data_IF_617258483950
#
_entry.id   IF_617258483950
#
_cell.length_a   1.000
_cell.length_b   1.000
_cell.length_c   1.000
_cell.angle_alpha   90.00
_cell.angle_beta   90.00
_cell.angle_gamma   90.00
#
_symmetry.space_group_name_H-M   'P 1'
#
loop_
_entity.id
_entity.type
_entity.pdbx_description
1 polymer ?
#
# COMPACT_ATOMS: atom_id res chain seq x y z
N UNK A 1 -7.75 -17.91 20.86
CA UNK A 1 -7.78 -16.68 20.68
C UNK A 1 -8.88 -16.16 19.35
N UNK A 2 -9.97 -14.79 20.48
CA UNK A 2 -11.37 -14.79 19.42
C UNK A 2 -10.84 -13.11 18.92
N UNK A 3 -11.59 -12.84 17.81
CA UNK A 3 -11.49 -11.51 17.40
C UNK A 3 -11.85 -10.31 18.20
N UNK A 4 -12.87 -10.21 19.55
CA UNK A 4 -13.50 -9.97 20.23
C UNK A 4 -11.73 -9.68 21.18
N UNK A 5 -11.56 -10.74 21.64
CA UNK A 5 -10.21 -10.66 22.47
C UNK A 5 -8.72 -10.22 22.05
N UNK A 6 -8.86 -10.26 20.94
CA UNK A 6 -7.39 -9.76 19.55
C UNK A 6 -7.89 -7.94 19.60
N UNK A 7 -8.79 -7.43 19.52
CA UNK A 7 -8.62 -6.22 19.19
C UNK A 7 -8.14 -5.00 20.22
N UNK A 8 -7.91 -5.55 21.27
CA UNK A 8 -7.74 -4.22 22.54
C UNK A 8 -6.47 -4.87 22.48
N UNK A 9 -6.07 -5.73 22.37
CA UNK A 9 -4.26 -6.06 21.78
C UNK A 9 -3.86 -5.08 20.44
N UNK A 10 -5.01 -5.39 19.30
CA UNK A 10 -4.00 -4.30 18.48
C UNK A 10 -4.27 -2.95 18.55
N UNK A 11 -5.16 -2.18 19.36
CA UNK A 11 -5.45 -1.01 19.92
C UNK A 11 -4.03 -0.48 20.83
N UNK A 12 -3.96 -1.47 21.46
CA UNK A 12 -2.78 -1.13 22.32
C UNK A 12 -1.28 -1.23 21.22
N UNK A 13 -1.01 -1.41 20.69
CA UNK A 13 -0.19 -1.56 19.28
C UNK A 13 0.07 -0.88 17.98
N UNK A 14 -1.20 0.21 18.30
CA UNK A 14 -1.97 1.17 17.28
C UNK A 14 -2.66 1.03 15.98
N UNK A 15 -2.94 -0.43 15.71
CA UNK A 15 -3.42 -1.14 14.78
C UNK A 15 -4.97 -0.59 15.30
N UNK A 16 -5.56 0.33 15.36
CA UNK A 16 -7.18 0.82 15.39
C UNK A 16 -7.96 0.35 14.20
N UNK A 17 -9.43 0.37 14.29
CA UNK A 17 -10.04 0.00 13.06
C UNK A 17 -9.91 0.97 12.08
N UNK A 18 -9.35 1.72 11.88
CA UNK A 18 -8.61 2.43 10.67
C UNK A 18 -7.88 1.95 10.22
N UNK A 19 -6.80 0.83 10.77
CA UNK A 19 -5.78 0.30 10.31
C UNK A 19 -6.11 -1.60 9.70
N UNK A 20 -6.63 -2.06 11.19
CA UNK A 20 -6.98 -3.49 11.15
C UNK A 20 -8.81 -3.32 11.04
N UNK A 21 -9.29 -4.20 10.87
CA UNK A 21 -10.28 -4.71 10.57
C UNK A 21 -10.76 -5.92 11.32
N UNK A 22 -11.37 -6.48 12.00
CA UNK A 22 -12.23 -7.52 12.56
C UNK A 22 -13.19 -7.59 12.32
N UNK A 23 -13.99 -9.12 11.78
CA UNK A 23 -15.51 -9.75 11.76
C UNK A 23 -15.98 -9.25 12.65
N UNK A 24 -17.38 -8.70 12.59
CA UNK A 24 -18.50 -8.28 13.33
C UNK A 24 -18.12 -6.35 13.92
N UNK A 25 -16.85 -5.79 13.96
CA UNK A 25 -16.56 -4.73 13.83
C UNK A 25 -17.42 -3.89 13.67
N UNK A 26 -17.97 -2.95 13.88
CA UNK A 26 -18.23 -1.86 13.57
C UNK A 26 -17.52 -0.51 13.35
N UNK A 27 -17.55 0.52 12.53
CA UNK A 27 -16.47 1.28 11.74
C UNK A 27 -17.17 2.65 12.31
N UNK A 28 -15.89 3.24 13.36
CA UNK A 28 -16.55 4.81 13.95
C UNK A 28 -15.69 6.12 12.70
N UNK A 29 -14.86 5.33 12.30
CA UNK A 29 -14.13 6.06 10.85
C UNK A 29 -13.90 5.55 9.76
N UNK A 30 -13.85 6.14 8.53
CA UNK A 30 -13.54 5.40 7.52
C UNK A 30 -12.16 4.53 7.74
N UNK A 31 -11.55 3.52 6.92
CA UNK A 31 -10.21 2.77 6.68
C UNK A 31 -9.33 3.81 6.18
N UNK A 32 -8.15 3.66 6.71
CA UNK A 32 -6.61 4.51 5.68
C UNK A 32 -7.18 3.42 4.90
N UNK A 33 -6.49 3.82 3.08
CA UNK A 33 -5.96 3.07 2.24
C UNK A 33 -4.65 2.26 2.52
N UNK A 34 -5.09 0.74 1.84
CA UNK A 34 -4.10 -0.28 2.73
C UNK A 34 -4.13 -0.61 4.06
N UNK A 35 -5.68 -0.29 4.16
CA UNK A 35 -6.18 -1.02 5.81
C UNK A 35 -6.61 -2.97 5.80
N UNK A 36 -5.89 -3.53 6.67
CA UNK A 36 -6.16 -5.10 6.40
C UNK A 36 -7.46 -4.87 6.98
N UNK A 37 -7.93 -6.45 6.26
CA UNK A 37 -9.61 -6.85 7.38
C UNK A 37 -8.96 -8.35 7.22
N UNK A 38 -9.70 -8.74 7.96
CA UNK A 38 -10.03 -10.52 7.61
C UNK A 38 -11.78 -10.44 7.56
N UNK A 39 -12.08 -11.16 6.34
CA UNK A 39 -13.53 -11.34 6.09
C UNK A 39 -13.79 -13.02 5.96
N UNK A 40 -14.69 -12.99 6.63
CA UNK A 40 -15.61 -14.27 5.91
C UNK A 40 -15.30 -15.04 4.62
N UNK A 41 -15.22 -16.09 4.09
CA UNK A 41 -14.99 -16.49 3.00
C UNK A 41 -16.31 -17.19 2.67
N UNK A 42 -16.49 -17.83 1.60
CA UNK A 42 -17.66 -18.47 0.78
C UNK A 42 -17.92 -19.95 1.56
N UNK A 43 -17.10 -20.64 2.07
CA UNK A 43 -16.74 -21.39 2.94
C UNK A 43 -17.13 -21.31 4.51
N UNK A 44 -18.17 -21.55 5.03
CA UNK A 44 -18.92 -21.54 6.68
C UNK A 44 -17.58 -21.66 7.14
N UNK A 45 -17.00 -20.73 8.37
CA UNK A 45 -15.75 -20.95 9.60
C UNK A 45 -14.56 -20.32 8.85
N UNK A 46 -14.65 -20.55 7.41
CA UNK A 46 -13.22 -20.31 6.72
C UNK A 46 -12.93 -18.26 6.84
N UNK A 47 -12.19 -18.16 7.04
CA UNK A 47 -11.76 -16.28 7.02
C UNK A 47 -10.63 -16.49 5.76
N UNK A 48 -10.64 -14.83 5.34
CA UNK A 48 -9.37 -14.38 4.41
C UNK A 48 -9.09 -13.36 5.08
N UNK A 49 -7.43 -13.15 5.06
CA UNK A 49 -6.77 -11.50 5.16
C UNK A 49 -6.52 -10.88 3.95
N UNK A 50 -7.21 -9.65 4.03
CA UNK A 50 -7.52 -9.00 2.38
C UNK A 50 -6.91 -7.57 3.10
N UNK A 51 -6.20 -7.03 2.02
CA UNK A 51 -5.90 -5.72 1.76
C UNK A 51 -6.36 -4.83 1.02
N UNK A 52 -6.77 -3.55 1.57
CA UNK A 52 -7.92 -2.86 0.89
C UNK A 52 -7.04 -1.20 0.28
N UNK A 53 -6.91 -1.26 -1.06
CA UNK A 53 -7.02 -0.21 -1.74
C UNK A 53 -7.89 0.46 -2.44
N UNK A 54 -8.13 1.95 -2.57
CA UNK A 54 -8.91 2.36 -3.73
C UNK A 54 -10.42 1.56 -3.66
N UNK A 55 -10.81 1.12 -2.63
CA UNK A 55 -11.82 -0.17 -2.46
C UNK A 55 -11.88 -1.16 -2.95
N UNK A 56 -10.90 -1.20 -3.62
CA UNK A 56 -10.26 -2.63 -4.23
C UNK A 56 -9.51 -3.74 -3.47
N UNK A 57 -10.42 -4.79 -2.98
CA UNK A 57 -9.46 -6.01 -2.14
C UNK A 57 -8.59 -6.79 -2.78
N UNK A 58 -7.48 -6.85 -2.16
CA UNK A 58 -6.69 -8.51 -2.61
C UNK A 58 -6.41 -9.26 -1.32
N UNK A 59 -6.70 -10.53 -1.66
CA UNK A 59 -6.58 -11.22 -0.92
C UNK A 59 -5.20 -11.59 -0.47
N UNK A 60 -4.18 -11.85 0.86
CA UNK A 60 -3.30 -11.97 0.92
C UNK A 60 -3.12 -13.49 1.31
N UNK A 61 -4.06 -13.98 2.35
CA UNK A 61 -4.06 -15.46 3.11
C UNK A 61 -5.30 -15.62 3.26
N UNK A 62 -5.34 -17.29 3.76
CA UNK A 62 -6.80 -17.72 4.44
C UNK A 62 -6.50 -18.48 5.54
N UNK A 63 -7.54 -18.55 5.95
CA UNK A 63 -7.25 -19.42 7.53
C UNK A 63 -8.32 -20.10 7.75
N UNK A 64 -8.55 -21.32 8.55
CA UNK A 64 -9.74 -22.14 8.64
C UNK A 64 -10.30 -21.69 10.28
N UNK A 65 -11.59 -21.41 10.63
CA UNK A 65 -12.13 -20.85 11.94
C UNK A 65 -11.25 -19.85 12.52
N UNK A 66 -11.88 -19.31 13.36
CA UNK A 66 -11.44 -17.94 14.06
C UNK A 66 -9.71 -18.05 14.34
N UNK A 67 -9.66 -19.03 15.19
CA UNK A 67 -8.00 -18.89 16.04
C UNK A 67 -6.82 -18.80 15.05
N UNK A 68 -7.37 -19.28 14.20
CA UNK A 68 -6.07 -19.15 12.95
C UNK A 68 -6.19 -18.26 11.87
N UNK A 69 -7.27 -17.61 12.13
CA UNK A 69 -7.39 -16.65 11.30
C UNK A 69 -6.50 -15.01 12.24
N UNK A 70 -6.89 -15.05 13.47
CA UNK A 70 -6.04 -14.25 14.29
C UNK A 70 -4.65 -14.34 14.13
N UNK A 71 -4.19 -15.59 14.06
CA UNK A 71 -2.79 -15.93 14.24
C UNK A 71 -1.74 -15.79 13.13
N UNK A 72 -3.08 -16.13 11.45
CA UNK A 72 -2.48 -15.70 10.47
C UNK A 72 -2.45 -13.84 10.65
N UNK A 73 -2.86 -13.45 11.01
CA UNK A 73 -2.97 -10.95 11.01
C UNK A 73 -1.99 -11.18 11.76
N UNK A 74 -1.73 -11.81 12.80
CA UNK A 74 -0.06 -11.69 14.13
C UNK A 74 0.67 -11.69 13.60
N UNK A 75 1.14 -12.85 12.70
CA UNK A 75 2.56 -13.51 11.21
C UNK A 75 2.50 -12.24 10.30
N UNK A 76 1.26 -11.69 10.07
CA UNK A 76 1.44 -10.82 9.18
C UNK A 76 2.00 -9.29 9.86
N UNK A 77 1.41 -9.13 10.27
CA UNK A 77 1.72 -8.00 11.64
C UNK A 77 3.13 -8.09 12.44
N UNK A 78 3.55 -9.26 12.46
CA UNK A 78 4.74 -9.05 13.61
C UNK A 78 6.29 -8.89 12.95
N UNK A 79 5.62 -9.05 11.72
CA UNK A 79 7.19 -9.12 10.50
C UNK A 79 7.67 -7.68 11.01
N UNK A 80 8.90 -7.62 11.29
CA UNK A 80 9.42 -6.21 12.18
C UNK A 80 9.46 -5.28 10.73
N UNK A 81 8.81 -4.32 10.57
CA UNK A 81 9.19 -3.03 9.99
C UNK A 81 10.61 -2.61 10.36
N UNK A 82 11.31 -2.51 9.23
CA UNK A 82 13.05 -1.95 9.28
C UNK A 82 13.19 -0.74 9.34
N UNK A 83 13.74 -0.53 10.21
CA UNK A 83 14.16 1.19 10.47
C UNK A 83 14.18 1.94 9.35
N UNK A 84 13.38 3.43 9.11
CA UNK A 84 14.12 4.05 7.50
C UNK A 84 15.09 4.56 7.83
N UNK A 85 16.22 4.68 6.45
CA UNK A 85 16.95 5.21 6.56
C UNK A 85 17.32 6.48 6.18
N UNK A 86 17.69 7.24 7.16
CA UNK A 86 18.35 8.96 6.69
C UNK A 86 18.59 8.91 5.20
N UNK A 87 18.36 10.00 4.92
CA UNK A 87 18.54 10.60 3.33
C UNK A 87 18.65 12.32 3.54
N UNK A 88 19.44 13.05 3.15
CA UNK A 88 19.45 14.37 3.24
C UNK A 88 18.25 14.98 2.00
N UNK A 89 17.67 15.73 1.93
CA UNK A 89 16.84 16.44 0.87
C UNK A 89 17.18 16.61 -0.21
N UNK A 90 18.38 16.79 -0.43
CA UNK A 90 19.26 17.05 -1.90
C UNK A 90 19.69 15.81 -2.52
N UNK A 91 19.62 14.58 -2.02
CA UNK A 91 19.99 13.44 -1.94
C UNK A 91 18.53 12.58 -2.97
N UNK A 92 17.65 12.97 -2.02
CA UNK A 92 15.96 12.48 -2.42
C UNK A 92 15.75 13.21 -3.70
N UNK A 93 16.12 14.87 -3.52
CA UNK A 93 15.70 15.36 -4.75
C UNK A 93 16.49 15.08 -5.91
N UNK A 94 17.28 14.49 -6.03
CA UNK A 94 18.70 13.80 -7.07
C UNK A 94 17.95 12.86 -7.27
N UNK A 95 17.68 11.98 -6.34
CA UNK A 95 16.94 10.56 -6.82
C UNK A 95 15.76 10.77 -7.76
N UNK A 96 14.74 11.51 -7.25
CA UNK A 96 13.59 12.42 -8.07
C UNK A 96 13.66 12.95 -9.13
N UNK A 97 14.43 13.81 -9.55
CA UNK A 97 14.84 14.05 -11.09
C UNK A 97 15.18 12.92 -11.71
N UNK A 98 16.17 12.24 -11.24
CA UNK A 98 16.44 11.35 -12.28
C UNK A 98 15.71 10.77 -13.08
N UNK A 99 15.04 9.97 -11.93
CA UNK A 99 13.47 9.20 -11.84
C UNK A 99 12.40 10.16 -12.97
N UNK A 100 12.31 11.50 -12.74
CA UNK A 100 11.09 12.08 -13.76
C UNK A 100 11.72 12.25 -14.82
N UNK A 101 13.17 12.11 -14.78
CA UNK A 101 13.38 12.74 -16.80
C UNK A 101 12.73 11.12 -17.58
N UNK A 102 12.54 10.05 -16.92
CA UNK A 102 11.91 8.98 -17.47
C UNK A 102 10.45 8.61 -17.86
N UNK A 103 9.55 9.66 -16.64
CA UNK A 103 8.23 9.19 -17.01
C UNK A 103 7.60 10.04 -17.63
N UNK A 104 8.23 10.72 -18.97
CA UNK A 104 7.43 10.91 -20.13
C UNK A 104 7.41 9.61 -21.06
N UNK A 105 8.44 8.59 -21.05
CA UNK A 105 8.52 7.44 -22.03
C UNK A 105 7.83 6.51 -21.64
N UNK A 106 7.53 6.45 -20.36
CA UNK A 106 7.17 5.33 -19.33
C UNK A 106 5.58 5.57 -19.50
N UNK A 107 5.31 7.01 -19.48
CA UNK A 107 3.58 7.31 -19.75
C UNK A 107 3.59 7.15 -21.18
N UNK A 108 4.00 7.34 -21.99
CA UNK A 108 4.16 6.94 -23.95
C UNK A 108 3.40 5.46 -23.57
N UNK A 109 4.56 4.82 -23.38
CA UNK A 109 4.30 3.43 -23.69
C UNK A 109 2.97 2.69 -22.45
N UNK A 110 2.70 3.44 -21.34
CA UNK A 110 1.65 2.96 -20.31
C UNK A 110 0.33 2.89 -21.63
N UNK A 111 -0.09 4.48 -21.83
CA UNK A 111 -1.18 4.42 -23.03
C UNK A 111 -1.35 4.00 -23.88
N UNK A 112 -0.16 3.42 -24.52
CA UNK A 112 -0.40 2.12 -25.61
C UNK A 112 -0.41 0.83 -24.95
N UNK A 113 -0.43 0.58 -24.16
CA UNK A 113 -0.71 -0.81 -23.04
C UNK A 113 -2.42 -0.94 -23.54
N UNK A 114 -3.20 0.25 -22.96
CA UNK A 114 -4.53 0.48 -22.83
C UNK A 114 -4.79 0.46 -21.20
N UNK A 115 -6.15 -0.33 -21.09
CA UNK A 115 -6.24 -0.11 -19.53
C UNK A 115 -5.88 -1.30 -18.61
N UNK A 116 -5.19 -1.99 -18.63
CA UNK A 116 -4.69 -3.05 -18.07
C UNK A 116 -3.45 -2.34 -17.23
N UNK A 117 -2.62 -1.70 -17.97
CA UNK A 117 -1.68 -0.74 -18.10
C UNK A 117 -0.20 -1.83 -18.73
N UNK A 118 0.76 -1.26 -18.16
CA UNK A 118 2.57 -1.71 -18.38
C UNK A 118 2.79 -2.58 -17.17
N UNK A 119 2.92 -3.65 -17.52
CA UNK A 119 3.88 -4.47 -16.32
C UNK A 119 5.21 -4.18 -16.73
N UNK A 120 6.52 -3.90 -15.48
CA UNK A 120 7.26 -3.73 -16.14
C UNK A 120 8.16 -3.92 -14.46
N UNK A 121 9.32 -4.21 -14.59
CA UNK A 121 10.50 -4.43 -13.68
C UNK A 121 11.06 -2.57 -13.43
N UNK A 122 10.72 -2.49 -12.13
CA UNK A 122 11.11 -1.00 -11.39
C UNK A 122 12.20 -0.96 -11.44
N UNK A 123 13.09 -0.40 -11.70
CA UNK A 123 14.83 -0.15 -11.47
C UNK A 123 14.72 0.59 -10.52
N UNK A 124 16.26 0.11 -9.85
CA UNK A 124 16.57 0.33 -8.14
C UNK A 124 16.78 1.81 -8.35
N UNK A 125 16.78 2.46 -7.28
CA UNK A 125 17.15 4.05 -7.16
C UNK A 125 15.92 4.91 -7.66
N UNK A 126 14.53 4.57 -8.09
CA UNK A 126 13.49 5.16 -8.48
C UNK A 126 12.47 5.37 -6.65
N UNK A 127 12.58 6.97 -6.76
CA UNK A 127 11.95 7.22 -5.34
C UNK A 127 10.35 7.09 -5.66
N UNK A 128 9.79 6.28 -4.73
CA UNK A 128 8.15 6.53 -4.67
C UNK A 128 7.62 6.46 -2.96
N UNK A 129 6.81 6.56 -3.20
CA UNK A 129 5.74 7.31 -2.02
C UNK A 129 4.28 6.61 -2.12
N UNK A 130 3.49 6.72 -0.70
CA UNK A 130 2.39 6.27 -0.47
C UNK A 130 1.57 7.07 0.62
N UNK A 131 0.01 7.11 0.17
CA UNK A 131 -0.59 7.93 1.11
C UNK A 131 -1.19 6.73 1.99
N UNK A 132 -1.69 6.69 2.96
CA UNK A 132 -2.15 6.08 3.29
C UNK A 132 -1.42 4.96 4.56
N UNK A 133 -2.06 4.04 5.09
CA UNK A 133 -1.05 3.25 5.95
C UNK A 133 -0.30 2.10 5.44
N UNK A 134 0.89 1.26 6.10
CA UNK A 134 2.03 1.07 5.52
C UNK A 134 1.80 -0.32 4.50
N UNK A 135 0.65 -1.07 4.57
CA UNK A 135 0.36 -2.06 3.94
C UNK A 135 -0.14 -2.29 2.97
N UNK A 136 -0.37 -1.19 2.07
CA UNK A 136 -1.25 -1.45 0.86
C UNK A 136 -0.28 -1.83 -0.15
N UNK A 137 -0.57 -2.08 -1.63
CA UNK A 137 0.21 -2.31 -2.58
C UNK A 137 0.25 -1.58 -3.80
N UNK A 138 -0.33 -0.25 -3.16
CA UNK A 138 -0.17 1.18 -4.86
C UNK A 138 0.46 2.12 -3.95
N UNK A 139 1.79 2.39 -5.10
CA UNK A 139 2.64 3.30 -5.04
C UNK A 139 2.46 4.78 -6.00
N UNK A 140 3.01 5.42 -5.82
CA UNK A 140 3.35 6.60 -6.96
C UNK A 140 4.63 6.90 -6.90
N UNK A 141 5.24 7.81 -7.87
CA UNK A 141 6.28 8.28 -8.17
C UNK A 141 6.44 9.65 -6.66
N UNK A 142 7.55 9.80 -6.46
CA UNK A 142 7.69 11.01 -4.92
C UNK A 142 7.30 11.90 -5.49
N UNK A 143 6.01 12.33 -4.36
CA UNK A 143 6.02 13.78 -4.67
C UNK A 143 5.00 13.93 -5.41
N UNK A 144 4.31 13.11 -6.16
CA UNK A 144 3.00 12.93 -6.97
C UNK A 144 2.09 14.04 -6.27
N UNK A 145 1.11 14.99 -6.99
CA UNK A 145 0.46 15.88 -6.01
C UNK A 145 -1.17 14.99 -5.83
N UNK A 146 -1.27 15.75 -4.43
CA UNK A 146 -2.77 14.84 -4.26
C UNK A 146 -4.15 14.59 -5.35
N UNK A 147 -4.16 15.77 -5.93
CA UNK A 147 -5.26 15.75 -7.02
C UNK A 147 -5.09 14.71 -7.94
N UNK A 148 -4.14 14.39 -8.23
CA UNK A 148 -3.85 13.68 -9.33
C UNK A 148 -3.59 11.94 -8.96
N UNK A 149 -3.56 11.90 -7.42
CA UNK A 149 -3.76 10.38 -7.22
C UNK A 149 -5.65 10.13 -6.70
N UNK A 150 -6.59 10.93 -7.46
CA UNK A 150 -7.54 10.74 -7.01
C UNK A 150 -8.22 9.96 -5.79
N UNK A 151 -7.59 10.52 -4.33
CA UNK A 151 -7.51 9.69 -3.44
C UNK A 151 -9.00 10.30 -2.68
N UNK A 152 -9.19 9.45 -1.84
CA UNK A 152 -10.84 9.76 -1.54
C UNK A 152 -10.69 10.89 -0.19
N UNK A 153 -11.62 11.63 -0.20
CA UNK A 153 -11.41 13.00 0.43
C UNK A 153 -11.38 12.87 1.82
N UNK A 154 -11.42 11.67 2.47
CA UNK A 154 -11.37 11.19 4.17
C UNK A 154 -9.84 11.29 4.30
N UNK A 155 -9.06 10.26 3.23
CA UNK A 155 -7.80 10.34 2.95
C UNK A 155 -6.69 11.96 2.64
N UNK A 156 -7.24 12.70 1.93
CA UNK A 156 -7.09 13.55 1.45
C UNK A 156 -6.72 14.54 2.54
N UNK A 157 -7.69 15.00 3.74
CA UNK A 157 -7.64 15.66 4.53
C UNK A 157 -6.63 15.84 5.55
N UNK A 158 -6.73 14.78 5.49
CA UNK A 158 -5.12 14.09 6.73
C UNK A 158 -4.12 12.87 5.95
N UNK A 159 -3.20 13.27 5.26
CA UNK A 159 -2.69 12.23 4.41
C UNK A 159 -1.50 11.84 5.38
N UNK A 160 -1.80 10.51 5.24
CA UNK A 160 -0.37 9.54 6.06
C UNK A 160 0.55 9.83 4.94
N UNK A 161 1.77 10.59 4.83
CA UNK A 161 2.58 10.06 3.45
C UNK A 161 3.72 9.12 3.98
N UNK A 162 4.40 7.90 3.44
CA UNK A 162 5.18 7.02 3.93
C UNK A 162 6.25 7.19 1.88
N UNK A 163 7.65 7.12 1.94
CA UNK A 163 8.41 7.72 1.86
C UNK A 163 9.60 6.24 1.78
N UNK A 164 9.95 6.26 0.17
CA UNK A 164 10.57 5.09 -0.13
C UNK A 164 11.44 4.87 -0.91
N UNK A 165 12.79 4.10 -1.53
CA UNK A 165 13.12 4.16 -2.75
C UNK A 165 13.38 2.93 -2.82
N UNK A 166 13.55 2.10 -3.95
CA UNK A 166 13.71 0.85 -4.93
C UNK A 166 14.90 0.55 -4.63
N UNK A 167 15.37 -0.41 -3.67
CA UNK A 167 16.81 -0.75 -3.63
C UNK A 167 17.17 -2.02 -4.38
N UNK A 168 16.10 -2.84 -4.71
CA UNK A 168 15.75 -3.73 -5.75
C UNK A 168 15.25 -4.39 -6.40
N UNK A 169 15.26 -4.37 -7.99
CA UNK A 169 14.17 -4.23 -9.06
C UNK A 169 12.96 -5.32 -8.48
N UNK A 170 12.30 -4.72 -8.70
CA UNK A 170 10.65 -6.13 -8.67
C UNK A 170 9.45 -5.28 -9.84
N UNK A 171 8.15 -6.25 -9.70
CA UNK A 171 7.26 -6.14 -10.87
C UNK A 171 6.43 -4.98 -10.68
N UNK A 172 5.59 -4.25 -11.18
CA UNK A 172 4.65 -3.60 -11.08
C UNK A 172 4.06 -3.29 -12.33
N UNK A 173 2.83 -3.59 -11.92
CA UNK A 173 1.76 -2.89 -12.98
C UNK A 173 1.63 -1.11 -12.83
N UNK A 174 2.14 -0.68 -14.16
CA UNK A 174 1.92 0.73 -13.80
C UNK A 174 0.40 1.29 -15.18
N UNK A 175 -0.55 1.87 -13.96
CA UNK A 175 -1.75 2.37 -15.09
C UNK A 175 -1.39 3.84 -14.81
N UNK A 176 -2.33 4.80 -15.29
CA UNK A 176 -2.72 6.17 -14.97
C UNK A 176 -4.01 5.89 -14.00
N UNK A 177 -3.98 6.79 -13.11
CA UNK A 177 -4.86 6.94 -12.26
C UNK A 177 -6.26 7.83 -13.27
N UNK A 178 -7.32 7.12 -12.96
CA UNK A 178 -8.68 7.98 -13.10
C UNK A 178 -9.27 8.65 -12.55
N UNK A 179 -9.70 9.90 -13.27
CA UNK A 179 -10.34 10.90 -12.49
C UNK A 179 -11.58 10.51 -11.65
N UNK A 180 -11.64 10.89 -10.41
CA UNK A 180 -12.23 10.41 -9.28
C UNK A 180 -12.51 11.20 -8.08
N UNK A 181 -13.43 11.38 -7.05
CA UNK A 181 -14.07 12.10 -5.97
C UNK A 181 -13.41 13.51 -6.38
N UNK A 182 -13.96 14.14 -7.60
CA UNK A 182 -14.07 15.37 -7.94
C UNK A 182 -12.27 15.60 -8.18
N UNK A 183 -11.72 14.78 -8.15
CA UNK A 183 -10.05 14.92 -8.50
C UNK A 183 -9.87 14.45 -10.03
N UNK A 184 -8.67 15.57 -10.55
CA UNK A 184 -8.49 15.02 -12.33
C UNK A 184 -7.93 13.71 -12.18
N UNK A 185 -7.24 13.20 -11.13
CA UNK A 185 -6.40 11.69 -11.94
C UNK A 185 -4.95 12.12 -12.43
N UNK A 186 -4.71 11.60 -13.43
CA UNK A 186 -3.63 11.57 -14.54
C UNK A 186 -2.55 10.75 -13.93
N UNK A 187 -2.14 11.24 -12.77
CA UNK A 187 -0.68 10.38 -12.52
C UNK A 187 -0.63 9.14 -12.70
N UNK A 188 0.90 8.92 -12.80
CA UNK A 188 1.06 7.29 -12.79
C UNK A 188 0.63 6.79 -11.36
N UNK A 189 0.82 5.45 -11.38
CA UNK A 189 0.17 4.87 -10.06
C UNK A 189 1.05 3.44 -10.58
N UNK A 190 2.09 2.80 -9.52
CA UNK A 190 2.41 1.89 -9.44
C UNK A 190 1.79 0.63 -8.43
N UNK A 191 1.64 -0.14 -9.11
CA UNK A 191 0.75 -1.18 -8.09
C UNK A 191 1.52 -2.88 -8.46
N UNK A 192 1.43 -3.46 -7.18
CA UNK A 192 2.68 -4.66 -7.24
C UNK A 192 2.04 -5.51 -8.22
N UNK A 193 3.16 -6.46 -8.77
CA UNK A 193 2.24 -7.04 -10.08
C UNK A 193 1.66 -8.43 -9.50
N UNK A 194 2.59 -8.86 -8.39
CA UNK A 194 1.83 -9.99 -7.55
C UNK A 194 0.67 -9.46 -7.06
N UNK A 195 -0.88 -9.98 -7.01
CA UNK A 195 -1.54 -9.82 -5.81
C UNK A 195 -1.69 -9.95 -4.78
N UNK A 196 -0.75 -11.15 -3.83
CA UNK A 196 -0.23 -11.04 -2.73
C UNK A 196 0.71 -10.37 -2.30
N UNK A 197 1.67 -9.81 -2.78
CA UNK A 197 2.60 -9.16 -2.36
C UNK A 197 2.18 -7.62 -1.81
N UNK A 198 2.28 -7.01 -1.02
CA UNK A 198 2.22 -5.70 -0.34
C UNK A 198 3.03 -5.32 -0.12
N UNK A 199 3.63 -3.58 0.16
CA UNK A 199 4.65 -2.56 0.46
C UNK A 199 5.10 -3.46 1.77
N UNK A 200 4.42 -4.06 2.38
CA UNK A 200 5.06 -4.82 3.60
C UNK A 200 6.02 -5.85 3.24
N UNK A 201 6.00 -6.57 2.15
CA UNK A 201 6.36 -7.50 2.11
C UNK A 201 8.04 -6.62 1.32
N UNK A 202 7.38 -6.22 0.39
CA UNK A 202 9.27 -5.63 -0.56
C UNK A 202 9.90 -4.84 0.52
N UNK A 203 9.31 -4.01 2.09
CA UNK A 203 9.99 -3.34 2.64
C UNK A 203 10.69 -4.26 3.94
N UNK A 204 10.06 -5.56 4.25
CA UNK A 204 10.81 -6.52 5.16
C UNK A 204 11.46 -7.21 3.88
N UNK A 205 11.21 -7.66 2.83
CA UNK A 205 12.81 -8.32 1.68
C UNK A 205 13.66 -7.56 1.69
N UNK A 206 13.35 -6.20 1.35
CA UNK A 206 14.51 -5.01 1.11
C UNK A 206 14.75 -4.66 0.19
N UNK A 207 13.52 -5.06 -0.83
CA UNK A 207 13.53 -4.50 -2.54
C UNK A 207 13.04 -2.96 -1.89
N UNK A 208 11.93 -2.42 -0.93
CA UNK A 208 11.56 -0.82 -0.71
C UNK A 208 12.31 -0.62 0.53
N UNK A 209 13.43 0.39 0.60
CA UNK A 209 13.43 1.03 1.54
C UNK A 209 12.90 2.28 1.98
N UNK A 210 12.28 2.15 3.02
CA UNK A 210 11.64 3.50 3.94
C UNK A 210 12.62 4.29 4.19
N UNK A 211 12.26 5.98 3.99
CA UNK A 211 12.96 6.93 3.87
C UNK A 211 12.82 8.02 5.15
N UNK A 212 13.54 8.52 5.52
CA UNK A 212 12.88 9.79 6.60
C UNK A 212 14.45 10.98 6.29
N UNK A 213 13.22 11.99 5.91
CA UNK A 213 14.40 12.89 5.42
C UNK A 213 15.25 14.00 6.57
N UNK A 214 16.25 13.94 6.43
CA UNK A 214 16.60 14.39 7.70
C UNK A 214 17.25 16.00 6.86
#
# INVERSE_FOLDING_TARGET
>A
MTFAETRPILDQLGYTTRYVQLPGEALTEPPVEGALRIVPTETRGDFALEVVDYGTARRLAAARGEEDAVEMLRRFLNRAFPAPRDIPRHELDGLRDRAASTYPQLAQQVAQSGPDGLTIQIPAGVPVDRVGGPDGYLLHPLDTPLPQRSLPPHVAAAPEVHRYVVDRPFLVTVTFVQPWFDQPGGALRFRTADPSVTVRDLVVDGSLVRLRVV
#
